data_IF_644088018713
#
_entry.id   IF_644088018713
#
_cell.length_a   1.000
_cell.length_b   1.000
_cell.length_c   1.000
_cell.angle_alpha   90.00
_cell.angle_beta   90.00
_cell.angle_gamma   90.00
#
_symmetry.space_group_name_H-M   'P 1'
#
loop_
_entity.id
_entity.type
_entity.pdbx_description
1 polymer ?
#
# COMPACT_ATOMS: atom_id res chain seq x y z
N UNK A 1 4.19 71.17 -5.67
CA UNK A 1 4.27 69.61 -5.89
C UNK A 1 3.89 69.06 -4.65
N UNK A 2 3.45 68.07 -5.31
CA UNK A 2 2.77 67.11 -3.69
C UNK A 2 3.10 65.64 -4.33
N UNK A 3 4.13 65.26 -4.01
CA UNK A 3 4.55 63.75 -4.57
C UNK A 3 4.45 62.41 -3.43
N UNK A 4 3.46 63.19 -1.97
CA UNK A 4 3.63 62.68 -1.34
C UNK A 4 2.38 60.67 -0.91
N UNK A 5 2.02 60.77 -2.30
CA UNK A 5 0.99 59.59 -2.40
C UNK A 5 1.23 58.32 -3.21
N UNK A 6 2.30 58.64 -3.84
CA UNK A 6 2.63 57.81 -4.79
C UNK A 6 3.37 56.24 -3.86
N UNK A 7 4.48 56.39 -2.63
CA UNK A 7 4.61 54.83 -2.46
C UNK A 7 4.39 54.36 -1.78
N UNK A 8 2.52 54.67 -1.38
CA UNK A 8 1.84 53.89 -0.41
C UNK A 8 1.53 52.67 -1.38
N UNK A 9 1.23 53.00 -2.82
CA UNK A 9 0.51 52.02 -3.39
C UNK A 9 1.98 50.88 -4.17
N UNK A 10 2.77 51.03 -3.97
CA UNK A 10 3.75 50.17 -4.09
C UNK A 10 4.15 49.18 -3.48
N UNK A 11 3.69 49.36 -1.85
CA UNK A 11 4.06 47.89 -1.29
C UNK A 11 3.21 46.95 -1.17
N UNK A 12 1.64 47.47 -1.48
CA UNK A 12 0.68 46.36 -1.54
C UNK A 12 0.46 45.68 -2.61
N UNK A 13 1.47 45.89 -3.80
CA UNK A 13 1.26 45.18 -5.01
C UNK A 13 2.50 43.85 -5.05
N UNK A 14 3.58 43.99 -3.76
CA UNK A 14 4.44 42.94 -3.64
C UNK A 14 3.94 41.96 -2.87
N UNK A 15 3.02 41.96 -1.80
CA UNK A 15 2.49 40.89 -1.31
C UNK A 15 1.76 39.99 -1.88
N UNK A 16 1.41 39.86 -3.14
CA UNK A 16 0.52 39.24 -3.73
C UNK A 16 1.06 38.10 -4.63
N UNK A 17 2.57 38.67 -5.12
CA UNK A 17 3.50 37.74 -6.30
C UNK A 17 4.15 36.85 -5.67
N UNK A 18 4.02 36.20 -4.97
CA UNK A 18 5.13 34.94 -4.16
C UNK A 18 3.92 33.80 -4.87
N UNK A 19 4.51 33.38 -6.06
CA UNK A 19 4.06 31.94 -6.61
C UNK A 19 4.36 31.04 -5.12
N UNK A 20 3.12 30.70 -4.56
CA UNK A 20 3.22 29.95 -3.90
C UNK A 20 3.35 28.36 -4.54
N UNK A 21 4.37 28.20 -4.65
CA UNK A 21 5.10 26.96 -5.20
C UNK A 21 4.29 25.43 -3.78
N UNK A 22 3.49 25.52 -3.79
CA UNK A 22 2.74 24.39 -3.15
C UNK A 22 3.46 22.69 -3.98
N UNK A 23 4.41 23.01 -3.30
CA UNK A 23 5.10 21.35 -3.71
C UNK A 23 4.24 20.61 -2.98
N UNK A 24 3.22 19.58 -4.16
CA UNK A 24 2.29 18.80 -3.62
C UNK A 24 3.70 17.83 -2.74
N UNK A 25 3.62 17.90 -1.31
CA UNK A 25 3.98 16.87 -0.31
C UNK A 25 3.30 15.81 -0.55
N UNK A 26 4.37 14.89 -1.13
CA UNK A 26 4.02 13.32 -1.21
C UNK A 26 4.34 12.66 0.37
N UNK A 27 3.00 12.93 0.68
CA UNK A 27 3.05 11.97 2.01
C UNK A 27 3.38 10.66 1.98
N UNK A 28 4.73 10.49 2.88
CA UNK A 28 5.07 8.94 2.44
C UNK A 28 4.07 8.01 3.13
N UNK A 29 4.83 7.25 2.54
CA UNK A 29 3.74 5.40 3.21
C UNK A 29 4.52 5.26 4.36
N UNK A 30 3.41 5.14 4.93
CA UNK A 30 3.98 4.17 6.21
C UNK A 30 4.00 2.73 6.11
N UNK A 31 4.65 1.49 6.74
CA UNK A 31 4.52 0.11 6.34
C UNK A 31 3.04 -0.17 6.87
N UNK A 32 2.73 -1.67 5.93
CA UNK A 32 1.52 -2.00 6.09
C UNK A 32 1.34 -3.15 7.49
N UNK A 33 1.14 -2.91 8.67
CA UNK A 33 1.30 -4.02 9.57
C UNK A 33 0.77 -4.84 9.21
N UNK A 34 1.04 -6.20 8.81
CA UNK A 34 0.43 -7.45 8.74
C UNK A 34 1.31 -8.50 8.79
N UNK A 35 0.74 -9.53 10.02
CA UNK A 35 1.22 -10.88 9.95
C UNK A 35 0.34 -12.15 9.33
N UNK A 36 1.53 -13.08 9.36
CA UNK A 36 0.83 -14.46 7.96
C UNK A 36 0.47 -15.50 9.13
N UNK A 37 -0.31 -16.01 9.41
CA UNK A 37 -0.67 -17.39 10.39
C UNK A 37 -0.56 -18.08 9.24
N UNK A 38 0.33 -19.46 9.03
CA UNK A 38 0.38 -20.58 8.31
C UNK A 38 -0.21 -21.64 8.36
N UNK A 39 -1.15 -22.17 7.80
CA UNK A 39 -1.02 -23.93 7.42
C UNK A 39 -0.27 -24.67 7.03
N UNK A 40 0.75 -25.59 7.13
CA UNK A 40 1.43 -26.05 6.40
C UNK A 40 0.91 -27.79 5.55
N UNK A 41 0.75 -27.34 4.33
CA UNK A 41 0.87 -28.71 3.83
C UNK A 41 1.12 -30.06 4.29
N UNK A 42 0.34 -31.14 4.55
CA UNK A 42 0.72 -32.19 4.68
C UNK A 42 1.46 -32.84 3.28
N UNK A 43 2.13 -34.06 3.47
CA UNK A 43 3.36 -34.68 2.41
C UNK A 43 2.54 -34.64 0.87
N UNK A 44 3.37 -34.26 0.11
CA UNK A 44 2.16 -34.38 -1.18
C UNK A 44 0.65 -34.04 -1.74
N UNK A 45 0.40 -33.21 -0.36
CA UNK A 45 -0.77 -32.79 -0.89
C UNK A 45 -0.85 -31.22 -0.73
N UNK A 46 -1.93 -30.58 -1.75
CA UNK A 46 -2.81 -29.45 -1.52
C UNK A 46 -3.55 -28.53 -0.56
N UNK A 47 -3.23 -28.62 0.97
CA UNK A 47 -4.16 -28.24 2.04
C UNK A 47 -3.48 -27.18 2.49
N UNK A 48 -2.45 -26.79 2.12
CA UNK A 48 -1.88 -25.52 3.05
C UNK A 48 -2.93 -24.21 2.81
N UNK A 49 -2.77 -23.05 4.24
CA UNK A 49 -3.48 -22.36 3.89
C UNK A 49 -2.36 -21.06 4.37
N UNK A 50 -2.56 -20.00 3.97
CA UNK A 50 -2.00 -18.39 3.90
C UNK A 50 -3.12 -17.57 4.92
N UNK A 51 -3.33 -17.18 5.92
CA UNK A 51 -4.07 -16.38 6.56
C UNK A 51 -3.49 -14.80 6.67
N UNK A 52 -3.65 -13.98 6.93
CA UNK A 52 -3.50 -12.53 6.57
C UNK A 52 -4.06 -11.55 7.92
N UNK A 53 -3.01 -10.53 8.78
CA UNK A 53 -3.83 -10.80 10.08
C UNK A 53 -3.25 -9.14 10.14
N UNK A 54 -3.86 -8.45 9.83
CA UNK A 54 -3.70 -6.98 9.94
C UNK A 54 -4.18 -6.25 11.35
N UNK A 55 -3.11 -5.39 11.62
CA UNK A 55 -3.09 -5.10 13.33
C UNK A 55 -4.30 -3.91 12.58
N UNK A 56 -4.25 -3.01 11.97
CA UNK A 56 -5.43 -1.82 11.70
C UNK A 56 -6.86 -2.58 10.91
N UNK A 57 -7.43 -3.11 11.66
CA UNK A 57 -8.99 -3.52 11.20
C UNK A 57 -9.52 -2.53 10.50
N UNK A 58 -9.72 -1.34 10.69
CA UNK A 58 -10.94 -0.33 10.15
C UNK A 58 -10.46 -0.19 8.89
N UNK A 59 -9.02 -0.46 8.30
CA UNK A 59 -8.66 -0.24 6.57
C UNK A 59 -8.88 -1.56 6.20
N UNK A 60 -8.98 -0.65 4.74
CA UNK A 60 -9.01 -1.84 3.89
C UNK A 60 -8.00 -2.10 2.86
N UNK A 61 -7.69 -3.86 2.74
CA UNK A 61 -6.54 -3.92 2.01
C UNK A 61 -6.57 -4.95 0.93
N UNK A 62 -6.45 -4.31 -0.48
CA UNK A 62 -6.51 -5.30 -1.51
C UNK A 62 -5.16 -6.24 -1.74
N UNK A 63 -5.20 -7.54 -1.68
CA UNK A 63 -3.82 -8.63 -1.92
C UNK A 63 -3.87 -9.44 -2.96
N UNK A 64 -2.71 -9.23 -3.96
CA UNK A 64 -2.67 -9.88 -4.90
C UNK A 64 -1.48 -10.94 -4.67
N UNK A 65 -2.20 -12.22 -4.97
CA UNK A 65 -1.11 -13.31 -5.51
C UNK A 65 -0.42 -13.39 -6.85
N UNK A 66 1.23 -12.91 -6.55
CA UNK A 66 1.79 -12.76 -8.16
C UNK A 66 2.52 -13.98 -8.72
N UNK A 67 3.01 -14.57 -7.80
CA UNK A 67 4.24 -15.81 -8.47
C UNK A 67 2.96 -17.16 -8.98
N UNK A 68 2.02 -17.34 -8.53
CA UNK A 68 0.87 -18.39 -8.82
C UNK A 68 0.42 -19.19 -10.46
N UNK A 69 -0.75 -18.07 -10.67
CA UNK A 69 -1.16 -17.78 -11.88
C UNK A 69 -1.08 -16.42 -12.68
N UNK A 70 -0.56 -15.99 -13.89
CA UNK A 70 -0.77 -14.60 -14.79
C UNK A 70 -1.87 -14.00 -14.17
N UNK A 71 -3.07 -14.47 -14.20
CA UNK A 71 -4.08 -14.10 -14.00
C UNK A 71 -4.41 -13.58 -12.56
N UNK A 72 -3.87 -14.22 -11.71
CA UNK A 72 -4.09 -14.19 -10.06
C UNK A 72 -3.66 -13.04 -9.99
N UNK A 73 -2.58 -12.16 -10.70
CA UNK A 73 -2.02 -11.15 -10.63
C UNK A 73 -2.77 -9.48 -10.44
N UNK A 74 -4.18 -10.22 -11.85
CA UNK A 74 -4.67 -9.56 -12.04
C UNK A 74 -6.17 -8.92 -11.29
N UNK A 75 -6.19 -9.59 -9.99
CA UNK A 75 -7.29 -9.35 -9.28
C UNK A 75 -6.96 -9.47 -8.14
N UNK A 76 -7.51 -8.78 -7.49
CA UNK A 76 -7.55 -9.38 -5.54
C UNK A 76 -7.96 -10.45 -5.24
N UNK A 77 -7.21 -11.30 -4.57
CA UNK A 77 -7.73 -12.02 -3.31
C UNK A 77 -9.40 -11.50 -2.87
N UNK A 78 -10.09 -12.58 -2.96
CA UNK A 78 -11.74 -12.43 -2.43
C UNK A 78 -11.51 -12.94 -0.80
N UNK A 79 -10.90 -12.47 -0.19
CA UNK A 79 -10.77 -12.35 2.06
C UNK A 79 -9.58 -12.11 1.67
N UNK A 80 -8.89 -12.48 3.15
CA UNK A 80 -8.10 -12.41 4.05
C UNK A 80 -7.44 -13.91 3.93
N UNK A 81 -7.51 -14.81 3.20
CA UNK A 81 -7.02 -16.28 3.39
C UNK A 81 -6.81 -16.55 1.86
N UNK A 82 -5.96 -17.49 1.80
CA UNK A 82 -5.49 -18.49 0.00
C UNK A 82 -5.93 -19.89 0.63
N UNK A 83 -6.35 -20.73 0.19
CA UNK A 83 -6.45 -22.02 1.05
C UNK A 83 -6.07 -23.11 -0.46
N UNK A 84 -5.66 -24.15 -0.38
CA UNK A 84 -5.38 -25.43 -1.30
C UNK A 84 -4.41 -24.75 -1.70
N UNK A 85 -3.16 -24.62 -0.54
CA UNK A 85 -1.93 -24.49 -1.27
C UNK A 85 -1.04 -25.57 -1.22
N UNK A 86 -0.29 -25.47 -2.07
CA UNK A 86 0.93 -26.96 -1.93
C UNK A 86 1.96 -26.32 -1.08
N UNK A 87 3.19 -27.30 -1.14
CA UNK A 87 4.51 -26.38 -0.83
C UNK A 87 5.22 -25.58 -1.66
N UNK A 88 5.73 -24.36 -1.39
CA UNK A 88 6.17 -23.42 -2.24
C UNK A 88 6.18 -22.22 -1.44
N UNK A 89 7.03 -21.16 -3.08
CA UNK A 89 6.73 -19.89 -2.27
C UNK A 89 5.62 -19.38 -2.65
N UNK A 90 4.93 -18.11 -2.04
CA UNK A 90 4.15 -17.14 -2.55
C UNK A 90 4.37 -15.53 -2.23
N UNK A 91 4.63 -15.09 -3.58
CA UNK A 91 4.50 -13.51 -3.34
C UNK A 91 3.19 -12.65 -3.59
N UNK A 92 3.17 -12.16 -2.64
CA UNK A 92 2.58 -11.10 -2.16
C UNK A 92 2.39 -9.92 -2.41
N UNK A 93 1.37 -9.13 -3.12
CA UNK A 93 1.54 -7.12 -3.05
C UNK A 93 0.14 -6.72 -2.05
N UNK A 94 0.40 -6.20 -1.57
CA UNK A 94 -0.57 -5.85 -0.47
C UNK A 94 -1.13 -4.12 -0.59
N UNK A 95 -2.11 -3.79 -0.86
CA UNK A 95 -2.29 -2.18 -1.08
C UNK A 95 -2.97 -1.94 -0.25
N UNK A 96 -3.30 -1.11 0.63
CA UNK A 96 -4.32 -0.53 1.23
C UNK A 96 -4.90 0.47 0.77
N UNK A 97 -5.99 1.55 1.40
CA UNK A 97 -6.74 2.30 0.93
C UNK A 97 -6.11 3.61 0.78
N UNK A 98 -5.01 3.59 1.17
CA UNK A 98 -4.34 5.08 1.03
C UNK A 98 -3.22 4.78 -0.89
N UNK A 99 -3.45 3.84 -0.96
CA UNK A 99 -2.65 3.01 -2.04
C UNK A 99 -1.08 2.93 -1.45
N UNK A 100 -0.75 2.85 -0.59
CA UNK A 100 0.30 2.22 0.17
C UNK A 100 0.12 0.98 -0.41
N UNK A 101 1.69 0.43 -0.40
CA UNK A 101 1.94 -1.03 -0.73
C UNK A 101 2.99 -1.99 -0.21
N UNK A 102 2.43 -3.00 0.27
CA UNK A 102 3.72 -4.49 1.04
C UNK A 102 4.22 -5.22 -0.17
N UNK A 103 5.19 -5.63 -0.28
CA UNK A 103 5.44 -6.68 -0.61
C UNK A 103 6.19 -8.18 0.41
N UNK A 104 5.43 -9.46 0.24
CA UNK A 104 5.40 -10.35 0.95
C UNK A 104 5.71 -11.46 0.40
N UNK A 105 7.08 -12.28 0.95
CA UNK A 105 7.03 -13.79 0.31
C UNK A 105 6.73 -14.83 1.37
N UNK A 106 5.86 -15.93 1.37
CA UNK A 106 5.73 -16.49 2.14
C UNK A 106 6.32 -17.92 1.41
N UNK A 107 6.68 -18.83 2.76
CA UNK A 107 6.90 -20.11 2.51
C UNK A 107 6.07 -21.35 3.17
N UNK A 108 5.49 -22.17 2.61
CA UNK A 108 4.93 -23.37 2.63
C UNK A 108 5.95 -24.62 2.42
N UNK A 109 5.79 -25.06 3.62
CA UNK A 109 6.79 -26.52 3.77
C UNK A 109 6.07 -27.30 4.11
N UNK A 110 6.77 -28.87 3.87
CA UNK A 110 5.20 -29.68 4.74
C UNK A 110 5.42 -30.02 5.90
N UNK A 111 4.51 -30.46 6.60
CA UNK A 111 4.36 -30.68 8.24
C UNK A 111 4.64 -32.02 8.56
#
# INVERSE_FOLDING_TARGET
MKYTNILLFSILFFFYLLPGNTMAQVQGCDDIPVETKLSQPSSGKGNGKIEFVFSEKARSYKIYLINKDPQDAKSPLKGLEVRNLKVGFYDFVIVDDRGCTKQLTVTLKEN
#
